data_IF_295971560673
#
_entry.id   IF_295971560673
#
_cell.length_a   1.000
_cell.length_b   1.000
_cell.length_c   1.000
_cell.angle_alpha   90.00
_cell.angle_beta   90.00
_cell.angle_gamma   90.00
#
_symmetry.space_group_name_H-M   'P 1'
#
loop_
_entity.id
_entity.type
_entity.pdbx_description
1 polymer ?
#
# COMPACT_ATOMS: atom_id res chain seq x y z
N UNK A 1 -13.21 6.18 8.71
CA UNK A 1 -11.76 6.30 10.03
C UNK A 1 -10.70 5.50 9.43
N UNK A 2 -9.43 5.32 9.54
CA UNK A 2 -8.68 4.16 9.15
C UNK A 2 -7.75 4.00 10.37
N UNK A 3 -8.08 2.32 10.30
CA UNK A 3 -7.07 2.00 11.80
C UNK A 3 -5.65 1.08 11.16
N UNK A 4 -4.78 1.18 12.35
CA UNK A 4 -4.02 0.82 12.17
C UNK A 4 -3.07 -0.41 12.82
N UNK A 5 -2.78 -1.52 12.83
CA UNK A 5 -2.58 -2.53 13.83
C UNK A 5 -1.09 -2.04 13.04
N UNK A 6 0.19 -2.64 14.22
CA UNK A 6 1.46 -1.81 14.42
C UNK A 6 1.94 -3.33 13.87
N UNK A 7 1.67 -4.48 12.70
CA UNK A 7 1.82 -5.54 12.29
C UNK A 7 1.75 -5.62 11.04
N UNK A 8 3.30 -5.83 9.97
CA UNK A 8 3.02 -5.88 8.70
C UNK A 8 2.09 -6.77 8.19
N UNK A 9 2.07 -6.66 7.08
CA UNK A 9 0.92 -7.95 6.61
C UNK A 9 2.01 -8.98 6.30
N UNK A 10 2.97 -8.90 6.25
CA UNK A 10 3.98 -10.23 5.61
C UNK A 10 4.74 -9.91 6.83
N UNK A 11 5.54 -11.14 7.49
CA UNK A 11 6.88 -11.36 8.41
C UNK A 11 7.71 -11.12 7.47
N UNK A 12 8.17 -9.75 7.75
CA UNK A 12 9.63 -9.62 6.67
C UNK A 12 10.88 -9.79 7.63
N UNK A 13 11.92 -10.22 7.48
CA UNK A 13 13.38 -10.07 8.19
C UNK A 13 13.72 -9.84 7.11
N UNK A 14 15.19 -9.08 7.78
CA UNK A 14 16.50 -8.91 6.41
C UNK A 14 17.76 -9.45 7.49
N UNK A 15 18.47 -10.08 6.78
CA UNK A 15 19.73 -11.30 7.32
C UNK A 15 20.88 -10.40 7.01
N UNK A 16 20.71 -9.61 6.22
CA UNK A 16 22.03 -9.02 5.67
C UNK A 16 21.73 -7.79 5.19
N UNK A 17 22.23 -6.57 5.28
CA UNK A 17 22.03 -5.35 5.00
C UNK A 17 23.01 -5.18 3.52
N UNK A 18 22.37 -4.49 2.74
CA UNK A 18 22.54 -4.78 1.23
C UNK A 18 22.49 -3.34 0.44
N UNK A 19 23.19 -1.97 0.73
CA UNK A 19 22.91 -1.26 -0.08
C UNK A 19 22.39 -0.74 -1.25
N UNK A 20 22.65 -1.95 -2.09
CA UNK A 20 22.29 -2.03 -3.35
C UNK A 20 21.11 -2.42 -3.56
N UNK A 21 20.10 -3.17 -3.20
CA UNK A 21 19.03 -3.77 -2.89
C UNK A 21 18.04 -2.86 -2.40
N UNK A 22 18.46 -2.02 -0.88
CA UNK A 22 17.69 -0.45 -0.46
C UNK A 22 17.41 0.32 -1.65
N UNK A 23 18.19 0.77 -2.36
CA UNK A 23 18.23 1.36 -3.85
C UNK A 23 17.44 1.15 -4.58
N UNK A 24 17.78 -0.45 -5.10
CA UNK A 24 16.33 -1.08 -5.72
C UNK A 24 15.23 -1.18 -5.19
N UNK A 25 14.40 -1.05 -3.79
CA UNK A 25 13.28 -1.45 -3.15
C UNK A 25 12.83 -0.01 -2.82
N UNK A 26 13.97 1.16 -3.02
CA UNK A 26 13.06 2.61 -3.49
C UNK A 26 12.33 2.89 -4.78
N UNK A 27 12.69 2.12 -5.62
CA UNK A 27 12.24 2.43 -7.01
C UNK A 27 11.09 1.67 -6.88
N UNK A 28 10.64 0.48 -6.04
CA UNK A 28 9.49 -0.60 -5.56
C UNK A 28 8.20 0.39 -4.77
N UNK A 29 8.90 1.23 -3.84
CA UNK A 29 8.11 1.59 -2.97
C UNK A 29 7.73 2.84 -4.01
N UNK A 30 8.67 4.08 -4.10
CA UNK A 30 8.21 5.28 -4.75
C UNK A 30 8.72 5.84 -6.11
N UNK A 31 8.78 4.75 -6.81
CA UNK A 31 8.84 4.88 -8.49
C UNK A 31 7.50 4.72 -9.26
N UNK A 32 7.28 5.10 -10.41
CA UNK A 32 6.49 5.60 -11.02
C UNK A 32 5.49 4.38 -11.23
N UNK A 33 6.14 3.25 -11.25
CA UNK A 33 5.20 2.02 -10.96
C UNK A 33 5.42 1.49 -9.37
N UNK A 34 5.34 2.71 -8.34
CA UNK A 34 5.88 1.84 -6.86
C UNK A 34 4.82 1.68 -6.43
N UNK A 35 4.16 0.80 -5.13
CA UNK A 35 3.22 0.84 -4.35
C UNK A 35 2.16 2.06 -3.60
N UNK A 36 3.14 2.91 -3.17
CA UNK A 36 2.41 4.39 -3.24
C UNK A 36 1.55 4.70 -4.21
N UNK A 37 2.05 5.02 -5.40
CA UNK A 37 1.37 5.33 -6.28
C UNK A 37 0.06 4.74 -6.62
N UNK A 38 -0.25 3.30 -6.58
CA UNK A 38 -1.09 2.73 -6.49
C UNK A 38 -2.43 3.27 -5.52
N UNK A 39 -1.80 3.01 -3.89
CA UNK A 39 -2.17 3.06 -3.04
C UNK A 39 -3.34 4.19 -3.35
N UNK A 40 -2.51 5.52 -3.42
CA UNK A 40 -3.42 6.87 -3.60
C UNK A 40 -3.65 6.71 -5.02
N UNK A 41 -3.93 6.30 -5.86
CA UNK A 41 -4.64 5.99 -6.93
C UNK A 41 -6.41 5.40 -6.42
N UNK A 42 -6.07 4.31 -5.79
CA UNK A 42 -7.29 3.59 -5.03
C UNK A 42 -8.01 4.28 -4.42
N UNK A 43 -7.11 5.02 -3.25
CA UNK A 43 -7.82 6.03 -2.39
C UNK A 43 -8.36 6.92 -2.41
N UNK A 44 -7.81 7.51 -3.61
CA UNK A 44 -8.53 8.52 -4.51
C UNK A 44 -9.72 8.21 -5.68
N UNK A 45 -10.03 7.15 -6.38
CA UNK A 45 -10.92 7.48 -7.07
C UNK A 45 -12.26 7.08 -6.84
N UNK A 46 -13.12 7.81 -7.22
CA UNK A 46 -14.34 8.28 -7.02
C UNK A 46 -15.34 6.71 -7.34
N UNK A 47 -14.90 5.56 -8.02
CA UNK A 47 -15.38 4.75 -8.00
C UNK A 47 -15.54 3.48 -6.99
N UNK A 48 -14.21 3.62 -6.07
CA UNK A 48 -14.62 2.59 -4.86
C UNK A 48 -15.30 3.13 -3.60
N UNK A 49 -15.69 4.23 -3.56
CA UNK A 49 -16.88 5.25 -3.02
C UNK A 49 -17.90 4.57 -3.00
N UNK A 50 -18.40 4.44 -4.17
CA UNK A 50 -19.92 3.74 -4.42
C UNK A 50 -20.40 2.58 -4.60
N UNK A 51 -19.24 1.24 -4.25
CA UNK A 51 -19.52 0.11 -3.45
C UNK A 51 -19.67 -0.23 -1.48
N UNK A 52 -19.40 0.90 -1.05
CA UNK A 52 -19.65 0.92 0.15
C UNK A 52 -20.69 1.22 0.43
N UNK A 53 -21.64 1.91 -0.01
CA UNK A 53 -22.95 2.88 0.00
C UNK A 53 -23.91 1.78 -0.26
N UNK A 54 -23.72 1.00 -1.04
CA UNK A 54 -25.01 -0.60 -1.59
C UNK A 54 -24.96 -1.29 -0.85
N UNK A 55 -24.89 -1.85 0.24
CA UNK A 55 -24.93 -2.31 1.52
C UNK A 55 -25.11 -2.20 2.99
N UNK A 56 -25.66 -0.94 3.39
CA UNK A 56 -26.63 -0.24 4.42
C UNK A 56 -27.75 -0.32 4.01
N UNK A 57 -28.45 -1.02 2.90
CA UNK A 57 -30.32 -1.38 2.51
C UNK A 57 -30.03 -2.46 1.24
N UNK A 58 -30.13 -3.21 2.79
CA UNK A 58 -30.42 -4.89 2.78
C UNK A 58 -30.56 -5.88 3.70
#
# INVERSE_FOLDING_TARGET
>A
MFYTDGKLQYPVRVEKANPLFARALQQAIGGIEGEIRVAMQYSSRPAVRAATRSFATF
#
